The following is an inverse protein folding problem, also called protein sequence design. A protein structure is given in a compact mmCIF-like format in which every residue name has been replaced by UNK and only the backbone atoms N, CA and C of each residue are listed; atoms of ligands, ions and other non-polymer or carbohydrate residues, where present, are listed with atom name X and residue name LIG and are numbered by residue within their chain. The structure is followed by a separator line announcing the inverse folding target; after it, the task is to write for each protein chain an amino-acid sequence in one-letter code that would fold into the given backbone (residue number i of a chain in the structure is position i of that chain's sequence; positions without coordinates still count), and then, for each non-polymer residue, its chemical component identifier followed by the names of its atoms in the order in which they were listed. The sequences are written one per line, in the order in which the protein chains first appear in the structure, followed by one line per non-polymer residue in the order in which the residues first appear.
data_IF_493323659627
#
_entry.id   IF_493323659627
#
_cell.length_a   1.000
_cell.length_b   1.000
_cell.length_c   1.000
_cell.angle_alpha   90.00
_cell.angle_beta   90.00
_cell.angle_gamma   90.00
#
_symmetry.space_group_name_H-M   'P 1'
#
loop_
_entity.id
_entity.type
_entity.pdbx_description
1 polymer ?
#
# COMPACT_ATOMS: atom_id res chain seq x y z
N UNK A 1 -21.38 7.98 -15.46
CA UNK A 1 -19.95 8.76 -15.95
C UNK A 1 -19.76 10.22 -14.49
N UNK A 2 -20.84 10.64 -13.72
CA UNK A 2 -20.81 11.00 -12.54
C UNK A 2 -20.21 10.39 -11.67
N UNK A 3 -20.05 8.88 -11.25
CA UNK A 3 -19.70 8.23 -10.30
C UNK A 3 -18.08 8.24 -10.28
N UNK A 4 -17.73 7.60 -11.71
CA UNK A 4 -16.43 7.12 -12.08
C UNK A 4 -15.54 8.82 -12.00
N UNK A 5 -16.04 9.84 -12.27
CA UNK A 5 -15.31 11.29 -12.53
C UNK A 5 -15.12 11.63 -11.00
N UNK A 6 -16.29 11.53 -9.75
CA UNK A 6 -15.97 11.36 -8.69
C UNK A 6 -14.68 10.69 -7.99
N UNK A 7 -14.96 9.27 -8.13
CA UNK A 7 -13.64 8.48 -7.73
C UNK A 7 -12.49 9.26 -7.97
N UNK A 8 -12.44 9.16 -9.71
CA UNK A 8 -11.22 9.71 -9.81
C UNK A 8 -10.34 10.36 -9.10
N UNK A 9 -10.92 12.00 -9.61
CA UNK A 9 -10.70 13.19 -8.97
C UNK A 9 -10.95 13.08 -7.23
N UNK A 10 -11.31 12.42 -6.44
CA UNK A 10 -11.39 12.53 -4.96
C UNK A 10 -10.37 11.37 -4.65
N UNK A 11 -9.94 10.79 -5.32
CA UNK A 11 -8.65 9.51 -5.02
C UNK A 11 -7.38 10.22 -5.10
N UNK A 12 -7.27 10.94 -6.69
CA UNK A 12 -6.10 11.75 -6.60
C UNK A 12 -6.02 13.11 -5.96
N UNK A 13 -6.77 13.35 -5.92
CA UNK A 13 -6.44 14.73 -4.71
C UNK A 13 -6.38 14.06 -3.28
N UNK A 14 -6.75 13.24 -2.71
CA UNK A 14 -6.15 12.60 -1.78
C UNK A 14 -4.79 12.19 -1.48
N UNK A 15 -4.61 11.73 -2.46
CA UNK A 15 -3.10 10.88 -2.98
C UNK A 15 -1.97 12.16 -2.88
N UNK A 16 -2.78 12.77 -3.84
CA UNK A 16 -1.67 14.68 -3.60
C UNK A 16 -1.73 14.94 -2.36
N UNK A 17 -2.68 14.84 -1.59
CA UNK A 17 -2.41 15.85 -0.61
C UNK A 17 -1.69 14.55 0.48
N UNK A 18 -1.81 13.69 0.48
CA UNK A 18 -0.71 12.97 1.07
C UNK A 18 0.44 13.13 1.08
N UNK A 19 0.97 13.02 -0.40
CA UNK A 19 2.36 13.64 -0.98
C UNK A 19 2.79 15.02 -0.79
N UNK A 20 1.84 16.06 -0.21
CA UNK A 20 2.27 17.00 0.04
C UNK A 20 2.22 17.11 2.10
N UNK A 21 1.75 16.15 2.26
CA UNK A 21 1.81 16.07 4.24
C UNK A 21 3.15 14.85 4.05
N UNK A 22 3.50 14.42 3.39
CA UNK A 22 4.41 13.36 3.35
C UNK A 22 5.70 14.62 3.00
N UNK A 23 5.96 15.49 2.20
CA UNK A 23 7.25 16.14 1.97
C UNK A 23 6.99 18.09 2.34
N UNK A 24 5.92 18.06 2.46
CA UNK A 24 5.37 19.64 2.66
C UNK A 24 5.09 20.01 4.06
N UNK A 25 5.49 19.24 4.64
CA UNK A 25 4.72 19.62 6.05
C UNK A 25 6.32 18.77 6.89
N UNK A 26 6.53 19.03 7.78
CA UNK A 26 7.69 18.58 8.62
C UNK A 26 7.03 18.07 9.71
N UNK A 27 6.44 17.19 9.74
CA UNK A 27 5.43 15.89 10.93
C UNK A 27 6.24 15.29 10.71
N UNK A 28 6.31 13.71 12.31
CA UNK A 28 6.45 12.48 12.27
C UNK A 28 5.91 11.66 11.47
N UNK A 29 5.57 10.24 11.76
CA UNK A 29 5.47 9.13 10.75
C UNK A 29 3.78 8.93 11.55
N UNK A 30 3.43 9.51 12.77
CA UNK A 30 2.25 9.17 13.33
C UNK A 30 1.17 10.41 12.89
N UNK A 31 1.43 11.45 12.65
CA UNK A 31 0.51 12.25 11.83
C UNK A 31 0.68 11.84 10.50
N UNK A 32 1.45 11.76 9.82
CA UNK A 32 1.08 11.13 8.15
C UNK A 32 0.40 10.10 8.65
N UNK A 33 0.34 8.99 9.22
CA UNK A 33 -0.25 7.81 9.43
C UNK A 33 -1.51 8.25 9.80
N UNK A 34 -2.14 9.27 10.95
CA UNK A 34 -3.59 9.32 11.00
C UNK A 34 -3.80 10.75 9.90
N UNK A 35 -3.01 11.44 9.33
CA UNK A 35 -3.84 12.05 8.10
C UNK A 35 -4.36 10.93 6.99
N UNK A 36 -3.52 10.08 6.64
CA UNK A 36 -4.01 9.05 6.11
C UNK A 36 -5.51 8.19 6.08
N UNK A 37 -4.93 7.75 7.50
CA UNK A 37 -6.34 6.80 8.24
C UNK A 37 -7.72 8.04 8.11
N UNK A 38 -7.69 8.98 8.33
CA UNK A 38 -8.81 10.62 8.15
C UNK A 38 -9.54 10.74 6.70
N UNK A 39 -8.15 10.96 6.15
CA UNK A 39 -8.20 11.41 4.35
C UNK A 39 -8.83 10.04 3.79
N UNK A 40 -8.33 8.88 4.09
CA UNK A 40 -9.19 7.74 3.06
C UNK A 40 -10.58 7.59 3.49
N UNK A 41 -10.74 7.15 5.07
CA UNK A 41 -11.94 7.43 5.53
C UNK A 41 -12.54 8.51 5.03
N UNK A 42 -12.18 9.52 5.28
CA UNK A 42 -13.32 10.90 4.78
C UNK A 42 -13.85 10.78 2.92
N UNK A 43 -12.75 10.15 2.39
CA UNK A 43 -13.10 9.92 1.40
C UNK A 43 -14.27 8.99 0.92
N UNK A 44 -14.51 7.94 1.25
CA UNK A 44 -15.20 7.02 1.51
C UNK A 44 -16.54 7.44 2.06
N UNK A 45 -16.58 7.61 2.90
CA UNK A 45 -17.41 8.36 3.94
C UNK A 45 -18.67 9.52 3.38
N UNK A 46 -17.58 9.98 2.27
CA UNK A 46 -18.46 11.52 1.51
C UNK A 46 -18.54 10.49 0.60
N UNK A 47 -18.31 9.77 -0.47
CA UNK A 47 -18.79 8.78 -1.31
C UNK A 47 -20.41 7.94 -1.11
N UNK A 48 -20.06 7.39 0.11
CA UNK A 48 -20.78 6.57 0.65
C UNK A 48 -22.57 7.71 0.96
N UNK A 49 -22.21 9.05 1.36
CA UNK A 49 -23.57 10.14 1.89
C UNK A 49 -23.59 10.38 0.53
N UNK A 50 -22.95 10.64 -0.81
CA UNK A 50 -23.95 11.18 -2.00
C UNK A 50 -24.15 10.13 -2.83
N UNK A 51 -23.62 8.65 -2.82
CA UNK A 51 -24.51 7.71 -3.57
C UNK A 51 -24.53 6.73 -2.93
N UNK A 52 -24.89 6.51 -1.52
CA UNK A 52 -25.24 5.38 -1.03
C UNK A 52 -25.24 4.10 -1.42
N UNK A 53 -24.38 3.38 -2.56
CA UNK A 53 -24.46 2.41 -3.12
C UNK A 53 -22.97 1.30 -2.59
N UNK A 54 -22.17 1.97 -1.87
CA UNK A 54 -21.23 0.79 -1.11
C UNK A 54 -21.07 1.17 0.30
N UNK A 55 -21.22 0.03 0.33
CA UNK A 55 -21.33 -0.49 2.08
C UNK A 55 -19.63 -0.93 2.63
N UNK A 56 -19.48 -1.14 3.73
CA UNK A 56 -17.98 -0.88 4.57
C UNK A 56 -17.75 -3.24 4.18
N UNK A 57 -19.01 -3.24 4.38
CA UNK A 57 -19.30 -5.15 4.68
C UNK A 57 -18.79 -5.66 3.28
N UNK A 58 -18.93 -5.40 2.18
CA UNK A 58 -19.37 -5.57 0.68
C UNK A 58 -17.90 -6.68 0.25
N UNK A 59 -17.00 -5.17 1.08
CA UNK A 59 -15.49 -6.04 0.17
C UNK A 59 -14.52 -6.70 1.61
N UNK A 60 -15.28 -7.27 2.42
CA UNK A 60 -14.56 -7.58 3.77
C UNK A 60 -15.63 -8.97 4.26
N UNK A 61 -16.12 -9.20 3.00
CA UNK A 61 -16.88 -10.81 3.57
C UNK A 61 -16.07 -11.77 2.95
N UNK A 62 -15.77 -12.91 4.02
CA UNK A 62 -15.14 -13.81 4.22
C UNK A 62 -15.91 -15.05 3.57
N UNK A 63 -15.97 -15.35 1.92
CA UNK A 63 -16.74 -16.74 1.82
C UNK A 63 -15.61 -17.58 2.37
N UNK A 64 -16.05 -18.69 2.29
CA UNK A 64 -15.25 -20.25 2.61
C UNK A 64 -14.08 -20.51 1.91
N UNK A 65 -12.92 -19.52 2.00
CA UNK A 65 -12.01 -20.04 1.47
C UNK A 65 -11.62 -21.38 1.25
N UNK A 66 -11.71 -22.59 0.55
CA UNK A 66 -11.38 -23.92 0.37
C UNK A 66 -9.80 -23.64 0.27
N UNK A 67 -9.25 -25.58 0.63
CA UNK A 67 -7.60 -25.62 0.60
C UNK A 67 -7.02 -24.96 -0.73
N UNK A 68 -7.74 -24.89 -1.82
CA UNK A 68 -6.84 -24.53 -2.80
C UNK A 68 -6.88 -23.36 -3.09
N UNK A 69 -7.33 -22.38 -2.53
CA UNK A 69 -7.20 -20.87 -2.48
C UNK A 69 -6.16 -20.53 -0.68
N UNK A 70 -6.08 -21.28 -0.41
CA UNK A 70 -5.34 -21.12 0.80
C UNK A 70 -3.77 -21.89 0.40
N UNK A 71 -3.77 -22.94 -0.66
CA UNK A 71 -2.55 -23.05 -0.83
C UNK A 71 -2.04 -22.06 -2.16
N UNK A 72 -2.99 -21.65 -2.73
CA UNK A 72 -2.63 -20.20 -3.60
C UNK A 72 -1.96 -19.19 -3.16
N UNK A 73 -2.46 -18.65 -1.80
CA UNK A 73 -2.38 -17.39 -1.11
C UNK A 73 -0.69 -17.82 -0.61
N UNK A 74 -0.48 -19.02 -0.09
CA UNK A 74 0.56 -19.35 0.54
C UNK A 74 1.65 -19.77 -0.30
N UNK A 75 1.58 -19.74 -1.96
CA UNK A 75 2.55 -20.08 -2.91
C UNK A 75 2.77 -18.06 -3.06
N UNK A 76 1.53 -17.47 -3.47
CA UNK A 76 1.46 -16.16 -3.55
C UNK A 76 2.28 -14.95 -2.47
N UNK A 77 1.78 -15.54 -1.68
CA UNK A 77 2.54 -14.75 -0.31
C UNK A 77 3.88 -15.08 -0.04
N UNK A 78 4.98 -16.32 -0.29
CA UNK A 78 5.74 -17.00 -0.37
C UNK A 78 6.84 -16.00 -1.70
N UNK A 79 6.15 -16.19 -2.34
CA UNK A 79 6.57 -15.59 -3.73
C UNK A 79 6.74 -14.30 -3.98
N UNK A 80 5.81 -12.97 -3.28
CA UNK A 80 5.99 -12.10 -2.87
C UNK A 80 7.25 -11.53 -2.06
N UNK A 81 7.16 -12.70 -0.63
CA UNK A 81 8.16 -11.75 0.23
C UNK A 81 9.59 -12.10 -0.46
N UNK A 82 9.50 -13.66 -1.21
CA UNK A 82 10.90 -13.66 -2.04
C UNK A 82 11.35 -12.95 -3.35
N UNK A 83 10.23 -12.09 -3.60
CA UNK A 83 11.10 -11.12 -4.72
C UNK A 83 11.09 -9.83 -4.00
N UNK A 84 10.97 -9.35 -2.75
CA UNK A 84 10.87 -8.48 -2.23
C UNK A 84 12.23 -8.48 -1.51
N UNK A 85 12.48 -9.66 -1.23
CA UNK A 85 14.32 -10.25 -0.68
C UNK A 85 15.30 -10.36 -1.37
N UNK A 86 15.03 -10.76 -2.76
CA UNK A 86 15.58 -11.17 -3.81
C UNK A 86 15.87 -9.58 -4.74
N UNK A 87 15.11 -8.73 -4.81
CA UNK A 87 14.79 -7.43 -5.37
C UNK A 87 16.18 -6.13 -3.65
N UNK A 88 15.96 -6.71 -2.92
CA UNK A 88 16.65 -6.12 -1.55
C UNK A 88 18.23 -6.19 -1.92
N UNK A 89 18.29 -8.44 -2.22
CA UNK A 89 19.98 -8.43 -2.36
C UNK A 89 20.66 -7.90 -3.56
N UNK A 90 19.77 -8.04 -4.72
CA UNK A 90 20.37 -7.31 -5.96
C UNK A 90 20.74 -5.74 -5.66
N UNK A 91 19.45 -4.96 -5.38
CA UNK A 91 19.65 -3.92 -5.40
C UNK A 91 20.53 -3.01 -4.04
N UNK A 92 20.68 -3.99 -3.26
CA UNK A 92 21.52 -2.96 -1.82
C UNK A 92 22.51 -2.44 -2.04
N UNK A 93 23.37 -2.68 -3.20
CA UNK A 93 24.85 -1.99 -3.54
C UNK A 93 24.31 -0.55 -4.20
N UNK A 94 23.21 -0.13 -4.65
CA UNK A 94 22.74 0.99 -5.63
C UNK A 94 21.92 1.88 -4.60
N UNK A 95 22.06 1.47 -3.34
CA UNK A 95 21.01 3.01 -2.16
C UNK A 95 22.15 2.77 -0.92
N UNK A 96 21.75 3.92 -0.70
CA UNK A 96 22.33 3.94 0.96
C UNK A 96 21.25 3.43 2.35
N UNK A 97 22.22 2.44 3.22
CA UNK A 97 20.92 1.96 3.69
C UNK A 97 21.14 2.63 5.26
N UNK A 98 22.55 3.59 5.04
CA UNK A 98 22.66 4.99 6.31
C UNK A 98 21.54 5.82 6.11
N UNK A 99 21.28 6.26 4.27
CA UNK A 99 20.45 7.41 4.32
C UNK A 99 18.91 6.87 4.78
N UNK A 100 18.65 5.57 4.97
CA UNK A 100 17.37 4.93 4.81
C UNK A 100 17.07 5.35 6.48
N UNK A 101 17.86 4.64 7.06
CA UNK A 101 18.05 5.13 8.77
C UNK A 101 17.51 5.92 9.18
N UNK A 102 18.49 7.36 8.69
CA UNK A 102 18.81 8.40 9.15
C UNK A 102 17.37 9.27 8.95
N UNK A 103 16.87 8.74 7.66
CA UNK A 103 15.30 9.21 7.23
C UNK A 103 14.40 9.14 8.42
N UNK A 104 14.54 7.53 8.78
CA UNK A 104 13.69 7.05 9.42
C UNK A 104 14.04 7.45 10.85
N UNK A 105 15.13 7.90 11.76
CA UNK A 105 15.36 8.08 13.09
C UNK A 105 15.26 9.50 13.00
N UNK A 106 15.51 10.44 12.07
CA UNK A 106 15.48 12.08 12.13
C UNK A 106 14.14 12.10 11.72
N UNK A 107 13.67 12.15 10.24
CA UNK A 107 12.57 12.93 9.84
C UNK A 107 11.35 12.08 10.27
N UNK A 108 11.30 10.89 10.04
CA UNK A 108 9.86 9.84 10.36
C UNK A 108 9.82 10.31 12.48
N UNK A 109 10.88 9.81 12.54
CA UNK A 109 10.92 9.92 14.36
C UNK A 109 10.71 8.60 15.03
N UNK A 110 11.28 7.69 14.21
CA UNK A 110 11.04 6.44 14.26
C UNK A 110 12.36 5.64 15.47
N UNK A 111 12.58 5.73 16.79
CA UNK A 111 13.24 4.95 17.53
C UNK A 111 13.51 3.18 16.49
N UNK A 112 14.35 2.99 17.05
CA UNK A 112 14.86 1.28 17.02
C UNK A 112 13.61 0.57 17.64
N UNK A 113 13.47 0.54 18.81
CA UNK A 113 12.22 -0.30 19.52
C UNK A 113 10.83 0.46 18.93
N UNK A 114 10.50 1.91 18.24
CA UNK A 114 9.21 1.99 18.23
C UNK A 114 9.03 1.61 16.77
N UNK A 115 9.91 1.10 15.27
CA UNK A 115 10.32 0.86 13.99
C UNK A 115 9.63 -1.03 14.44
N UNK A 116 9.57 -1.61 15.54
CA UNK A 116 9.08 -3.02 15.55
C UNK A 116 7.42 -2.62 15.46
N UNK A 117 7.20 -1.48 16.95
CA UNK A 117 5.47 -1.17 16.57
C UNK A 117 4.84 -0.17 15.44
N UNK A 118 5.98 0.28 14.93
CA UNK A 118 5.00 0.85 13.56
C UNK A 118 5.59 -0.28 12.38
N UNK A 119 6.57 -1.00 12.63
CA UNK A 119 6.58 -2.50 11.39
C UNK A 119 4.90 -3.24 11.60
N UNK A 120 4.33 -3.30 12.51
CA UNK A 120 3.50 -4.15 12.80
C UNK A 120 2.27 -3.66 12.51
N UNK A 121 2.17 -2.12 12.83
CA UNK A 121 0.90 -1.62 12.26
C UNK A 121 1.43 -1.21 10.70
N UNK A 122 2.33 -1.03 10.18
CA UNK A 122 2.34 -1.16 8.80
C UNK A 122 2.17 -2.20 8.19
N UNK A 123 2.51 -3.12 8.60
CA UNK A 123 2.64 -5.01 8.06
C UNK A 123 0.61 -5.38 8.33
N UNK A 124 -0.23 -5.08 8.96
CA UNK A 124 -1.61 -5.28 9.21
C UNK A 124 -2.42 -4.46 9.28
N UNK A 125 -1.97 -3.09 9.73
CA UNK A 125 -3.16 -2.14 9.79
C UNK A 125 -3.07 -1.05 8.44
N UNK A 126 -1.88 -0.84 8.11
CA UNK A 126 -1.27 0.05 7.20
C UNK A 126 -1.74 -0.70 5.54
N UNK A 127 -1.26 -1.80 5.84
CA UNK A 127 -1.67 -2.49 5.07
C UNK A 127 -2.96 -2.93 4.10
N UNK A 128 -4.14 -2.82 5.21
CA UNK A 128 -5.31 -3.23 5.17
C UNK A 128 -6.00 -1.99 4.73
N UNK A 129 -5.33 -0.57 4.62
CA UNK A 129 -6.29 0.15 4.91
C UNK A 129 -5.73 0.56 3.10
N UNK A 130 -5.16 0.36 2.87
CA UNK A 130 -4.64 0.53 1.57
C UNK A 130 -4.66 -0.35 0.22
N UNK A 131 -5.34 -1.98 0.73
CA UNK A 131 -6.14 -2.28 -0.01
C UNK A 131 -7.60 -2.02 0.16
N UNK A 132 -8.34 -1.84 1.33
CA UNK A 132 -9.66 -1.04 1.55
C UNK A 132 -9.85 0.10 0.82
N UNK A 133 -8.68 0.53 0.55
CA UNK A 133 -9.29 2.02 -0.53
C UNK A 133 -8.80 1.86 -2.00
N UNK A 134 -7.69 0.91 -2.54
CA UNK A 134 -7.24 1.34 -3.68
C UNK A 134 -8.18 0.23 -4.53
N UNK A 135 -8.50 -0.84 -3.55
CA UNK A 135 -9.19 -2.30 -4.11
C UNK A 135 -10.19 -2.34 -3.54
N UNK A 136 -10.71 -2.26 -2.57
CA UNK A 136 -12.39 -2.03 -1.96
C UNK A 136 -12.70 -0.98 -2.32
N UNK A 137 -12.38 0.01 -1.81
CA UNK A 137 -13.15 1.28 -2.99
C UNK A 137 -12.98 1.47 -4.22
N UNK A 138 -11.55 1.93 -4.44
CA UNK A 138 -11.46 2.68 -5.65
C UNK A 138 -11.95 1.62 -6.80
N UNK A 139 -11.30 0.10 -6.91
CA UNK A 139 -11.02 -0.53 -8.11
C UNK A 139 -12.28 -1.25 -8.47
N UNK A 140 -13.02 -1.75 -7.21
CA UNK A 140 -14.56 -2.15 -7.21
C UNK A 140 -15.49 -1.35 -8.10
N UNK A 141 -15.46 0.05 -7.02
CA UNK A 141 -16.41 0.92 -7.85
C UNK A 141 -16.37 1.75 -9.04
N UNK A 142 -14.91 1.24 -9.88
CA UNK A 142 -14.76 1.87 -11.08
C UNK A 142 -14.97 0.52 -12.58
N UNK A 143 -15.34 1.33 -13.18
CA UNK A 143 -15.62 0.26 -14.51
C UNK A 143 -14.63 -0.49 -14.60
N UNK A 144 -14.36 -1.99 -14.85
CA UNK A 144 -13.48 -3.13 -15.15
C UNK A 144 -12.21 -2.46 -15.52
N UNK A 145 -12.20 -1.83 -16.71
CA UNK A 145 -11.16 -1.23 -17.90
C UNK A 145 -10.28 0.08 -17.45
N UNK A 146 -11.29 1.18 -16.67
CA UNK A 146 -10.54 2.03 -15.78
C UNK A 146 -9.95 1.19 -14.77
N UNK A 147 -10.61 0.95 -13.53
CA UNK A 147 -10.07 0.20 -12.58
C UNK A 147 -8.93 -0.56 -12.47
N UNK A 148 -8.78 -1.69 -13.52
CA UNK A 148 -7.57 -1.94 -13.61
C UNK A 148 -6.22 -1.48 -14.04
N UNK A 149 -6.39 -0.38 -15.19
CA UNK A 149 -5.44 0.95 -15.37
C UNK A 149 -5.22 2.16 -13.38
N UNK A 150 -5.98 2.60 -13.81
CA UNK A 150 -6.04 3.93 -12.82
C UNK A 150 -5.90 3.49 -11.67
N UNK A 151 -6.47 2.44 -10.55
CA UNK A 151 -6.20 2.45 -9.24
C UNK A 151 -4.61 1.91 -9.09
N UNK A 152 -4.14 0.91 -9.86
CA UNK A 152 -2.75 0.27 -9.74
C UNK A 152 -1.49 1.49 -9.94
N UNK A 153 -1.72 2.20 -10.73
CA UNK A 153 -0.81 3.40 -11.24
C UNK A 153 -1.21 4.27 -10.34
N UNK A 154 -2.56 5.08 -9.60
CA UNK A 154 -2.53 5.77 -8.42
C UNK A 154 -1.85 4.83 -7.47
N UNK A 155 -1.77 3.53 -7.24
CA UNK A 155 -1.16 2.78 -5.57
C UNK A 155 0.23 2.97 -5.83
N UNK A 156 0.98 2.89 -7.15
CA UNK A 156 2.14 2.65 -7.32
C UNK A 156 2.56 4.34 -7.22
N UNK A 157 1.79 5.28 -7.79
CA UNK A 157 2.43 7.00 -7.95
C UNK A 157 2.14 7.13 -6.36
N UNK A 158 0.96 6.79 -5.49
CA UNK A 158 1.33 7.42 -4.13
C UNK A 158 2.29 6.76 -3.33
N UNK A 159 2.85 5.94 -3.57
CA UNK A 159 4.22 5.46 -2.80
C UNK A 159 5.83 6.43 -3.56
N UNK A 160 5.64 7.38 -3.99
CA UNK A 160 6.78 7.59 -4.79
C UNK A 160 6.87 8.65 -3.90
N UNK A 161 6.50 9.60 -3.15
CA UNK A 161 6.64 10.49 -2.24
C UNK A 161 7.50 9.53 -0.64
N UNK A 162 7.16 8.55 -0.70
CA UNK A 162 7.53 7.78 0.94
C UNK A 162 9.09 7.61 -0.06
N UNK A 163 9.31 7.34 -1.34
CA UNK A 163 10.29 6.45 -0.91
C UNK A 163 11.58 7.38 -1.75
N UNK A 164 11.11 8.78 -2.08
CA UNK A 164 11.37 9.63 -3.13
C UNK A 164 13.31 9.99 -2.27
N UNK A 165 13.17 10.27 -0.99
CA UNK A 165 14.83 10.38 -0.57
C UNK A 165 15.27 9.40 -0.41
N UNK A 166 15.13 7.89 -0.21
CA UNK A 166 16.21 6.88 -0.61
C UNK A 166 16.05 6.32 -1.46
N UNK A 167 15.92 7.04 -2.50
CA UNK A 167 16.54 5.89 -4.30
C UNK A 167 16.64 6.80 -4.77
N UNK A 168 17.77 6.93 -6.04
CA UNK A 168 17.98 7.18 -6.95
C UNK A 168 17.05 7.24 -8.21
N UNK A 169 16.86 8.15 -8.72
CA UNK A 169 15.49 8.84 -9.99
C UNK A 169 15.42 7.18 -10.74
N UNK A 170 16.70 6.51 -10.85
CA UNK A 170 16.20 5.06 -11.80
C UNK A 170 16.00 4.15 -11.11
N UNK A 171 16.45 4.00 -9.52
CA UNK A 171 15.44 2.70 -8.64
C UNK A 171 14.09 3.29 -8.23
N UNK A 172 13.57 4.40 -8.45
CA UNK A 172 12.21 5.32 -8.38
C UNK A 172 11.45 4.46 -8.90
N UNK A 173 12.10 4.63 -10.41
CA UNK A 173 10.92 4.05 -11.41
C UNK A 173 10.96 2.59 -11.41
N UNK A 174 11.95 2.16 -11.00
CA UNK A 174 11.62 0.22 -10.74
C UNK A 174 11.06 0.47 -9.66
N UNK A 175 10.87 0.63 -8.92
CA UNK A 175 9.98 0.26 -7.62
C UNK A 175 8.78 1.09 -7.98
N UNK A 176 8.38 1.87 -8.85
CA UNK A 176 7.38 2.28 -9.48
C UNK A 176 6.11 1.26 -10.45
N UNK A 177 7.47 0.34 -11.19
CA UNK A 177 7.00 -0.57 -12.45
C UNK A 177 6.71 -1.77 -11.16
N UNK A 178 7.29 -2.24 -10.50
CA UNK A 178 6.97 -3.14 -9.74
C UNK A 178 5.85 -3.33 -9.00
N UNK A 179 5.33 -1.91 -8.00
CA UNK A 179 4.55 -2.07 -7.29
C UNK A 179 3.39 -1.75 -8.53
N UNK A 180 3.15 -0.79 -9.19
CA UNK A 180 2.18 -1.13 -10.51
C UNK A 180 1.84 -2.30 -11.31
N UNK A 181 2.80 -2.89 -10.99
CA UNK A 181 2.69 -4.79 -11.76
C UNK A 181 2.31 -5.20 -10.59
N UNK A 182 2.41 -5.64 -9.21
CA UNK A 182 2.07 -5.85 -8.12
C UNK A 182 0.19 -5.57 -7.94
N UNK A 183 0.27 -4.63 -8.19
CA UNK A 183 -1.38 -4.01 -7.74
C UNK A 183 -2.26 -4.47 -9.36
N UNK A 184 -1.88 -4.78 -10.19
CA UNK A 184 -2.49 -4.93 -11.46
C UNK A 184 -2.81 -6.90 -11.14
N UNK A 185 -1.59 -7.39 -9.85
CA UNK A 185 -2.15 -8.98 -10.16
C UNK A 185 -2.72 -9.15 -8.69
N UNK A 186 -2.58 -8.06 -7.42
CA UNK A 186 -3.73 -7.90 -6.37
C UNK A 186 -4.97 -8.03 -7.07
N UNK A 187 -5.34 -6.82 -7.61
CA UNK A 187 -6.91 -6.69 -8.66
C UNK A 187 -7.12 -8.27 -8.87
N UNK A 188 -6.38 -8.49 -9.88
CA UNK A 188 -6.69 -10.08 -10.53
C UNK A 188 -7.00 -10.78 -9.32
N UNK A 189 -6.36 -11.38 -8.10
CA UNK A 189 -6.94 -12.39 -7.19
C UNK A 189 -7.79 -11.99 -6.94
N UNK A 190 -8.01 -10.71 -6.32
CA UNK A 190 -9.43 -10.42 -5.71
C UNK A 190 -10.82 -10.13 -6.61
N UNK A 191 -11.05 -9.88 -7.86
CA UNK A 191 -11.86 -9.74 -8.56
C UNK A 191 -12.54 -11.20 -8.42
N UNK A 192 -11.91 -12.24 -8.63
CA UNK A 192 -12.54 -13.69 -8.51
C UNK A 192 -13.82 -13.73 -7.52
N UNK A 193 -13.00 -13.05 -6.15
CA UNK A 193 -14.24 -13.52 -4.84
C UNK A 193 -14.56 -12.32 -4.50
N UNK A 194 -14.33 -10.90 -5.69
CA UNK A 194 -14.66 -9.58 -4.89
C UNK A 194 -14.71 -9.26 -3.31
N UNK A 195 -13.62 -9.82 -3.38
CA UNK A 195 -12.68 -9.43 -1.77
C UNK A 195 -11.34 -9.12 -1.48
N UNK A 196 -11.00 -8.01 -0.49
CA UNK A 196 -9.82 -7.79 -0.30
C UNK A 196 -8.54 -8.66 0.49
N UNK A 197 -9.48 -9.57 0.83
CA UNK A 197 -8.61 -10.89 1.78
C UNK A 197 -7.81 -11.34 1.31
N UNK A 198 -7.57 -11.37 -0.21
CA UNK A 198 -6.67 -12.28 -1.03
C UNK A 198 -5.57 -11.96 -1.05
N UNK A 199 -5.42 -10.16 -1.93
CA UNK A 199 -4.76 -9.64 -1.92
C UNK A 199 -3.86 -8.99 -0.41
N UNK A 200 -4.59 -8.81 0.59
CA UNK A 200 -4.37 -8.41 2.10
C UNK A 200 -3.25 -9.42 2.55
N UNK A 201 -3.67 -10.48 2.55
CA UNK A 201 -2.69 -11.43 3.10
C UNK A 201 -0.97 -12.08 2.27
N UNK A 202 -1.75 -11.59 0.78
CA UNK A 202 -0.55 -11.37 0.58
C UNK A 202 0.79 -10.01 0.64
N UNK A 203 -0.09 -9.33 0.43
CA UNK A 203 0.59 -7.86 1.20
C UNK A 203 1.59 -7.82 2.67
N UNK A 204 0.49 -8.38 3.13
CA UNK A 204 1.11 -8.87 4.86
C UNK A 204 2.31 -9.30 4.64
N UNK A 205 2.54 -10.94 3.11
CA UNK A 205 3.66 -11.62 3.73
C UNK A 205 4.83 -10.59 3.03
N UNK A 206 4.60 -9.66 2.01
CA UNK A 206 5.87 -8.77 1.55
C UNK A 206 5.97 -7.59 2.28
N UNK A 207 5.29 -7.07 3.29
CA UNK A 207 5.51 -6.32 4.30
C UNK A 207 5.88 -6.88 5.65
N UNK A 208 5.99 -8.02 5.66
CA UNK A 208 6.84 -8.91 6.56
C UNK A 208 7.99 -9.00 6.65
N UNK A 209 8.37 -9.26 4.79
CA UNK A 209 9.59 -9.36 4.71
C UNK A 209 10.56 -7.58 4.31
N UNK A 210 9.77 -7.00 4.44
CA UNK A 210 10.25 -5.22 4.56
C UNK A 210 10.60 -4.65 5.94
N UNK A 211 9.85 -5.43 6.87
CA UNK A 211 9.91 -5.27 8.06
C UNK A 211 11.38 -5.96 8.79
N UNK A 212 10.94 -7.53 8.00
CA UNK A 212 11.86 -8.04 8.84
C UNK A 212 13.55 -7.64 7.97
N UNK A 213 13.87 -7.01 7.23
CA UNK A 213 14.68 -6.41 6.43
C UNK A 213 15.37 -4.90 6.92
N UNK A 214 14.09 -4.67 7.43
CA UNK A 214 13.99 -3.00 8.32
C UNK A 214 15.25 -3.39 9.61
N UNK A 215 14.26 -4.49 10.42
CA UNK A 215 15.06 -4.52 11.66
C UNK A 215 16.56 -5.07 11.69
N UNK A 216 17.00 -5.96 10.53
CA UNK A 216 18.25 -6.02 10.40
C UNK A 216 19.26 -4.00 10.33
N UNK A 217 18.28 -3.45 9.51
CA UNK A 217 19.45 -2.15 9.47
C UNK A 217 19.15 -1.71 10.91
N UNK A 218 18.73 -1.80 12.01
CA UNK A 218 18.17 -1.10 13.25
C UNK A 218 19.45 -1.65 14.37
N UNK A 219 19.35 -3.48 14.23
CA UNK A 219 19.86 -4.55 15.38
C UNK A 219 21.13 -4.92 14.92
N UNK A 220 21.62 -5.14 13.61
CA UNK A 220 23.12 -5.98 13.04
C UNK A 220 23.38 -4.66 12.01
#
# INVERSE_FOLDING_TARGET
MKKTAYIISVSSLICALLAFVEHGMDVNYVVKSLSKMTLFFLAIWLYTRLFGDFRFKDVLTLDKMNRRDWLRLLFLGALSASIVLAAYLLLSPYFSVSQIKQDITGRLGISATGFIFVGIYITFINSLLEEYFFRGFIFFQLPRKIGYFFSPLLFATYHIPMIALWFSPSLIITCFVGLWGIAIVFHKVNERNQTIWFSWIIHVCADIMIIAIGITLFYF
#
